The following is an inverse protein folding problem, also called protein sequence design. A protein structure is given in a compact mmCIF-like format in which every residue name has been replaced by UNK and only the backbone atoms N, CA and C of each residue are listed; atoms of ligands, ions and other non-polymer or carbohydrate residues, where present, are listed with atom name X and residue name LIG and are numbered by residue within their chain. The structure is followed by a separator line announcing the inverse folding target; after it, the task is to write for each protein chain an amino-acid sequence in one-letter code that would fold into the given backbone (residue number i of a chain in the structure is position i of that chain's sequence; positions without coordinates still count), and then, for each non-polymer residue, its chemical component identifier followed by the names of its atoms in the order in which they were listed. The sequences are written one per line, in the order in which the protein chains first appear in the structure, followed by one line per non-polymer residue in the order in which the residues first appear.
data_IF_878105265485
#
_entry.id   IF_878105265485
#
_cell.length_a   1.000
_cell.length_b   1.000
_cell.length_c   1.000
_cell.angle_alpha   90.00
_cell.angle_beta   90.00
_cell.angle_gamma   90.00
#
_symmetry.space_group_name_H-M   'P 1'
#
loop_
_entity.id
_entity.type
_entity.pdbx_description
1 polymer ?
#
# COMPACT_ATOMS: atom_id res chain seq x y z
N UNK A 1 19.31 -1.47 -0.76
CA UNK A 1 18.93 -0.81 0.57
C UNK A 1 17.67 -1.20 1.45
N UNK A 2 17.28 -1.33 2.90
CA UNK A 2 16.38 -1.98 2.91
C UNK A 2 15.73 -0.45 3.47
N UNK A 3 14.08 -0.26 3.26
CA UNK A 3 13.49 0.58 3.72
C UNK A 3 12.89 0.09 4.92
N UNK A 4 12.61 -1.03 5.21
CA UNK A 4 11.84 -1.54 6.11
C UNK A 4 11.88 -2.73 6.47
N UNK A 5 12.74 -3.27 7.48
CA UNK A 5 13.37 -4.95 8.23
C UNK A 5 11.64 -5.49 8.81
N UNK A 6 11.71 -6.03 9.50
CA UNK A 6 11.15 -6.61 9.94
C UNK A 6 11.39 -8.56 10.57
N UNK A 7 11.69 -8.69 12.02
CA UNK A 7 12.48 -9.64 12.15
C UNK A 7 11.33 -10.57 13.98
N UNK A 8 11.19 -11.48 13.18
CA UNK A 8 10.34 -12.33 13.95
C UNK A 8 8.81 -11.86 14.34
N UNK A 9 8.26 -11.28 13.50
CA UNK A 9 7.21 -10.41 13.96
C UNK A 9 6.02 -11.48 14.51
N UNK A 10 5.31 -11.49 15.99
CA UNK A 10 4.40 -11.85 15.94
C UNK A 10 3.14 -11.25 16.43
N UNK A 11 1.84 -11.48 16.07
CA UNK A 11 0.66 -10.58 16.64
C UNK A 11 -0.70 -11.50 16.33
N UNK A 12 -1.54 -11.50 17.66
CA UNK A 12 -2.94 -11.75 17.64
C UNK A 12 -3.80 -10.48 18.12
N UNK A 13 -5.05 -11.41 17.64
CA UNK A 13 -6.31 -10.72 18.08
C UNK A 13 -6.98 -11.55 19.23
N UNK A 14 -6.71 -11.28 20.17
CA UNK A 14 -6.86 -12.05 21.43
C UNK A 14 -5.85 -13.14 21.37
N UNK A 15 -7.06 -14.11 21.24
CA UNK A 15 -6.39 -15.92 21.19
C UNK A 15 -6.18 -16.09 20.07
N UNK A 16 -6.31 -15.48 19.14
CA UNK A 16 -6.27 -15.55 17.45
C UNK A 16 -5.08 -15.30 16.91
N UNK A 17 -4.10 -16.10 16.70
CA UNK A 17 -2.49 -15.52 16.26
C UNK A 17 -2.82 -15.38 14.15
N UNK A 18 -2.82 -14.27 14.12
CA UNK A 18 -2.28 -13.79 12.98
C UNK A 18 -1.47 -13.40 12.03
N UNK A 19 -0.19 -13.12 12.82
CA UNK A 19 1.14 -12.85 12.14
C UNK A 19 2.08 -14.05 13.20
N UNK A 20 2.73 -14.97 12.67
CA UNK A 20 3.07 -15.85 13.28
C UNK A 20 5.28 -16.07 12.46
N UNK A 21 5.97 -15.34 13.47
CA UNK A 21 7.02 -15.34 13.31
C UNK A 21 7.63 -14.57 11.79
N UNK A 22 7.13 -13.53 11.11
CA UNK A 22 7.03 -12.62 10.13
C UNK A 22 8.25 -12.55 9.71
N UNK A 23 9.45 -12.53 8.98
CA UNK A 23 10.57 -11.99 8.78
C UNK A 23 10.61 -11.76 7.35
N UNK A 24 10.84 -10.59 7.24
CA UNK A 24 10.61 -9.56 5.90
C UNK A 24 11.51 -8.67 5.82
N UNK A 25 12.43 -8.21 4.11
CA UNK A 25 12.88 -7.28 3.81
C UNK A 25 12.13 -6.23 2.59
N UNK A 26 12.10 -4.98 3.06
CA UNK A 26 11.10 -4.12 1.89
C UNK A 26 12.10 -3.43 1.51
N UNK A 27 12.70 -3.55 -0.08
CA UNK A 27 13.82 -2.70 -0.43
C UNK A 27 13.34 -0.90 -0.77
N UNK A 28 14.41 -0.13 -0.74
CA UNK A 28 13.41 1.07 -1.36
C UNK A 28 13.57 1.48 -2.65
N UNK A 29 13.03 2.64 -2.98
CA UNK A 29 12.58 2.50 -4.32
C UNK A 29 12.16 1.78 -5.31
N UNK A 30 11.32 0.79 -4.52
CA UNK A 30 10.62 -0.25 -5.06
C UNK A 30 9.12 -0.57 -4.63
N UNK A 31 8.66 -0.88 -5.67
CA UNK A 31 7.18 -1.32 -5.34
C UNK A 31 7.05 -2.98 -4.88
N UNK A 32 6.61 -3.20 -3.66
CA UNK A 32 6.18 -4.35 -3.25
C UNK A 32 5.09 -4.86 -2.86
N UNK A 33 4.66 -5.89 -3.61
CA UNK A 33 2.81 -6.16 -3.63
C UNK A 33 3.22 -7.23 -2.53
N UNK A 34 2.28 -7.35 -1.97
CA UNK A 34 1.73 -7.86 -0.28
C UNK A 34 0.38 -9.26 -0.89
N UNK A 35 0.53 -10.39 -0.96
CA UNK A 35 -0.72 -11.45 -1.94
C UNK A 35 -0.93 -11.80 -0.72
N UNK A 36 -1.80 -12.71 -1.05
CA UNK A 36 -2.02 -14.20 -0.14
C UNK A 36 -4.12 -14.01 0.00
N UNK A 37 -4.23 -15.06 0.76
CA UNK A 37 -5.89 -15.38 1.06
C UNK A 37 -6.56 -14.25 1.35
N UNK A 38 -7.32 -14.17 1.77
CA UNK A 38 -8.30 -13.10 2.67
C UNK A 38 -8.28 -13.67 4.32
N UNK A 39 -8.01 -13.13 5.00
CA UNK A 39 -7.97 -12.79 6.40
C UNK A 39 -6.29 -13.63 6.84
N UNK A 40 -5.16 -13.85 5.83
CA UNK A 40 -3.68 -14.23 6.05
C UNK A 40 -3.28 -13.68 6.79
N UNK A 41 -3.53 -12.29 7.24
CA UNK A 41 -2.67 -11.26 7.75
C UNK A 41 -2.40 -9.61 6.97
N UNK A 42 -2.83 -9.80 5.89
CA UNK A 42 -2.11 -8.80 4.57
C UNK A 42 -2.08 -7.16 5.80
N UNK A 43 -3.38 -6.84 5.88
CA UNK A 43 -3.80 -5.60 6.25
C UNK A 43 -3.52 -5.14 7.78
N UNK A 44 -2.99 -6.70 8.23
CA UNK A 44 -2.76 -6.83 10.17
C UNK A 44 -0.75 -6.24 9.69
N UNK A 45 -0.51 -6.67 9.01
CA UNK A 45 0.88 -6.65 8.85
C UNK A 45 1.16 -4.88 8.55
N UNK A 46 0.26 -4.51 7.61
CA UNK A 46 0.71 -3.01 7.34
C UNK A 46 0.22 -1.83 8.67
N UNK A 47 -0.99 -2.04 9.67
CA UNK A 47 -1.09 -1.65 10.69
C UNK A 47 0.06 -1.96 11.57
N UNK A 48 0.93 -2.92 11.98
CA UNK A 48 2.07 -3.07 12.52
C UNK A 48 3.18 -2.07 12.21
N UNK A 49 3.27 -2.10 11.28
CA UNK A 49 4.28 -1.64 10.52
C UNK A 49 3.95 0.01 10.50
N UNK A 50 2.65 0.55 10.64
CA UNK A 50 1.92 1.79 11.17
C UNK A 50 2.16 2.15 12.32
N UNK A 51 2.39 1.04 12.92
CA UNK A 51 2.88 1.17 14.93
C UNK A 51 1.08 1.77 15.43
N UNK A 52 -0.25 0.97 14.15
CA UNK A 52 -1.46 1.26 14.97
C UNK A 52 -1.71 -0.14 15.59
N UNK A 53 -0.91 -0.98 15.47
CA UNK A 53 -0.95 -2.24 16.52
C UNK A 53 0.22 -2.72 17.19
N UNK A 54 0.28 -2.77 18.18
CA UNK A 54 1.41 -3.74 18.86
C UNK A 54 1.48 -4.79 18.99
N UNK A 55 2.48 -5.07 18.16
CA UNK A 55 3.20 -6.80 18.08
C UNK A 55 3.30 -7.36 19.69
N UNK A 56 3.10 -8.65 19.89
CA UNK A 56 3.54 -9.51 21.08
C UNK A 56 4.27 -9.79 20.98
N UNK A 57 5.84 -9.45 19.80
CA UNK A 57 6.93 -10.53 19.96
C UNK A 57 7.38 -9.95 18.62
N UNK A 58 9.00 -9.88 18.37
CA UNK A 58 9.94 -9.44 17.31
C UNK A 58 9.64 -7.99 17.22
N UNK A 59 10.49 -7.51 16.31
CA UNK A 59 11.08 -6.21 15.95
C UNK A 59 10.76 -5.75 14.53
N UNK A 60 10.36 -4.12 13.85
CA UNK A 60 9.80 -3.36 13.18
C UNK A 60 11.03 -2.35 12.89
N UNK A 61 11.69 -2.38 11.92
CA UNK A 61 12.82 -1.55 11.54
C UNK A 61 12.34 -0.52 10.46
N UNK A 62 12.58 0.74 10.45
CA UNK A 62 12.11 1.90 9.56
C UNK A 62 13.68 2.84 9.41
N UNK A 63 13.60 2.78 8.04
CA UNK A 63 15.17 2.76 8.12
C UNK A 63 16.49 3.16 8.85
N UNK A 64 16.83 1.62 9.30
CA UNK A 64 17.11 1.26 10.27
C UNK A 64 16.95 1.31 11.66
N UNK A 65 16.01 2.55 12.27
CA UNK A 65 15.83 2.33 13.49
C UNK A 65 14.29 1.73 13.41
N UNK A 66 14.68 1.05 14.91
CA UNK A 66 13.48 0.15 15.98
C UNK A 66 12.46 1.11 15.54
N UNK A 67 11.35 0.69 15.35
CA UNK A 67 9.82 1.67 15.22
C UNK A 67 9.18 1.92 16.67
N UNK A 68 9.74 1.02 17.10
CA UNK A 68 9.08 1.50 18.90
C UNK A 68 9.84 2.87 19.39
N UNK A 69 10.44 2.87 19.12
CA UNK A 69 11.91 4.06 19.47
C UNK A 69 11.39 5.43 18.85
N UNK A 70 10.68 5.65 17.68
CA UNK A 70 9.94 6.23 17.02
C UNK A 70 8.77 6.81 17.37
N UNK A 71 8.74 8.10 17.13
CA UNK A 71 7.37 8.73 18.29
C UNK A 71 6.08 8.38 16.55
N UNK A 72 5.15 8.61 16.99
CA UNK A 72 3.83 9.11 16.23
C UNK A 72 3.90 9.84 14.99
N UNK A 73 4.04 11.19 15.71
CA UNK A 73 4.35 11.57 14.63
C UNK A 73 5.78 12.08 13.89
N UNK A 74 6.85 11.43 14.53
CA UNK A 74 8.04 11.03 13.69
C UNK A 74 7.38 10.28 12.67
N UNK A 75 7.21 8.67 12.96
CA UNK A 75 6.66 7.97 12.35
C UNK A 75 5.70 8.63 10.94
N UNK A 76 4.72 9.39 11.43
CA UNK A 76 3.66 10.12 9.99
C UNK A 76 4.57 10.65 9.28
N UNK A 77 6.31 11.09 9.97
CA UNK A 77 7.15 11.80 8.92
C UNK A 77 7.73 10.57 7.76
N UNK A 78 7.54 9.52 8.25
CA UNK A 78 8.68 8.42 7.30
C UNK A 78 7.45 7.45 6.67
N UNK A 79 6.36 7.20 7.19
CA UNK A 79 5.39 6.86 6.41
C UNK A 79 3.90 7.26 6.10
N UNK A 80 3.31 7.12 4.90
CA UNK A 80 2.01 7.24 4.74
C UNK A 80 1.17 6.28 4.10
N UNK A 81 -0.26 6.54 4.26
CA UNK A 81 -1.15 5.53 4.45
C UNK A 81 -2.46 6.32 3.49
N UNK A 82 -2.48 4.75 2.16
CA UNK A 82 -3.32 5.14 1.28
C UNK A 82 -4.54 3.68 1.94
N UNK A 83 -5.83 3.85 3.09
CA UNK A 83 -6.75 3.14 3.29
C UNK A 83 -7.11 2.77 2.13
N UNK A 84 -7.75 1.36 2.59
CA UNK A 84 -8.73 0.73 1.65
C UNK A 84 -10.42 1.48 1.75
N UNK A 85 -10.61 2.02 3.18
CA UNK A 85 -12.02 2.75 3.32
C UNK A 85 -11.65 3.43 4.22
N UNK A 86 -12.28 5.06 3.82
CA UNK A 86 -12.02 6.06 4.59
C UNK A 86 -13.62 6.86 5.12
N UNK A 87 -14.33 6.54 6.12
CA UNK A 87 -15.06 6.81 6.39
C UNK A 87 -15.28 8.17 7.40
N UNK A 88 -14.03 8.79 7.47
CA UNK A 88 -14.22 10.11 7.73
C UNK A 88 -14.23 11.46 6.45
N UNK A 89 -15.12 11.30 5.95
CA UNK A 89 -14.32 12.15 5.15
C UNK A 89 -15.45 12.86 4.26
N UNK A 90 -16.80 12.61 5.14
CA UNK A 90 -18.47 12.94 5.16
C UNK A 90 -18.42 14.40 4.50
N UNK A 91 -17.48 15.14 5.25
CA UNK A 91 -18.01 16.85 5.34
C UNK A 91 -16.85 18.01 4.32
N UNK A 92 -15.84 17.18 4.31
CA UNK A 92 -14.70 18.23 3.54
C UNK A 92 -14.44 17.98 2.17
N UNK A 93 -13.90 19.82 1.72
CA UNK A 93 -13.63 19.54 0.30
C UNK A 93 -12.42 18.79 0.35
N UNK A 94 -12.02 18.44 -1.84
CA UNK A 94 -11.10 17.81 -1.74
C UNK A 94 -9.87 18.41 -1.64
N UNK A 95 -9.90 19.61 -1.60
CA UNK A 95 -8.25 20.62 -1.24
C UNK A 95 -8.04 20.48 0.38
N UNK A 96 -9.24 20.85 0.96
CA UNK A 96 -9.20 20.70 2.64
C UNK A 96 -8.43 19.25 2.91
N UNK A 97 -8.92 18.21 2.18
CA UNK A 97 -8.76 16.71 2.50
C UNK A 97 -7.57 16.72 2.19
N UNK A 98 -6.91 16.62 0.91
CA UNK A 98 -5.77 16.28 0.11
C UNK A 98 -4.42 17.07 1.33
N UNK A 99 -5.03 18.76 1.75
CA UNK A 99 -4.19 19.41 2.41
C UNK A 99 -3.59 19.08 3.83
N UNK A 100 -4.80 17.83 4.49
CA UNK A 100 -4.54 17.35 5.65
C UNK A 100 -3.34 16.35 5.39
N UNK A 101 -2.93 16.16 4.92
CA UNK A 101 -1.43 15.01 4.31
C UNK A 101 -0.59 16.24 5.44
N UNK A 102 -0.17 17.50 4.96
CA UNK A 102 0.42 18.58 5.86
C UNK A 102 0.79 18.26 7.23
N UNK A 103 -0.57 17.98 7.92
CA UNK A 103 -0.75 17.30 9.64
C UNK A 103 0.69 17.17 9.94
N UNK A 104 1.38 16.51 9.89
CA UNK A 104 2.26 15.92 10.79
C UNK A 104 3.69 17.01 10.84
N UNK A 105 3.33 18.02 9.77
CA UNK A 105 4.67 18.89 9.32
C UNK A 105 4.05 20.09 10.46
N UNK A 106 3.26 20.44 10.74
CA UNK A 106 2.98 21.53 11.55
C UNK A 106 3.64 21.56 13.10
N UNK A 107 4.05 22.84 13.28
CA UNK A 107 4.60 22.90 14.57
C UNK A 107 3.93 22.73 15.73
N UNK A 108 2.64 23.06 15.96
CA UNK A 108 1.55 23.02 16.89
C UNK A 108 0.30 23.31 15.75
N UNK A 109 -0.73 22.65 16.41
CA UNK A 109 -2.04 21.86 16.36
C UNK A 109 -2.83 23.61 15.93
N UNK A 110 -2.51 24.72 16.58
CA UNK A 110 -3.18 26.06 16.17
C UNK A 110 -2.59 26.42 15.22
N UNK A 111 -1.43 26.14 14.81
CA UNK A 111 -0.49 26.85 13.28
C UNK A 111 -1.64 26.51 12.01
N UNK A 112 -1.93 27.23 11.56
CA UNK A 112 -2.28 27.08 10.28
C UNK A 112 -1.13 26.94 8.86
N UNK A 113 -1.64 26.18 7.91
CA UNK A 113 -0.86 25.88 6.91
C UNK A 113 0.07 27.13 6.25
N UNK A 114 1.18 26.43 6.38
CA UNK A 114 1.92 27.74 5.26
C UNK A 114 1.45 27.54 3.88
N UNK A 115 1.93 28.80 3.37
CA UNK A 115 1.82 28.76 1.98
C UNK A 115 2.31 27.65 0.87
N UNK A 116 3.77 27.28 1.16
CA UNK A 116 4.28 26.28 0.94
C UNK A 116 3.59 24.92 1.38
N UNK A 117 2.44 24.69 2.01
CA UNK A 117 1.88 23.37 2.48
C UNK A 117 0.64 23.07 1.66
N UNK A 118 0.48 24.52 1.03
CA UNK A 118 -0.65 24.90 0.48
C UNK A 118 -0.11 24.51 -1.45
N UNK A 119 1.23 25.17 -1.72
CA UNK A 119 1.34 24.77 -2.84
C UNK A 119 1.89 23.16 -3.05
N UNK A 120 2.06 22.69 -2.11
CA UNK A 120 2.48 21.02 -2.42
C UNK A 120 0.89 20.39 -2.28
N UNK A 121 0.23 20.40 -1.54
CA UNK A 121 -1.47 20.02 -2.19
C UNK A 121 -1.40 20.35 -3.10
N UNK A 122 -1.49 21.44 -3.52
CA UNK A 122 -2.38 22.14 -5.08
C UNK A 122 -1.30 21.03 -6.31
N UNK A 123 0.01 21.18 -5.79
CA UNK A 123 1.09 20.25 -6.59
C UNK A 123 0.24 18.58 -7.40
N UNK A 124 0.40 17.86 -5.93
CA UNK A 124 -0.08 16.51 -6.28
C UNK A 124 -1.88 16.76 -6.51
N UNK A 125 -2.75 17.63 -6.28
CA UNK A 125 -4.05 17.95 -6.70
C UNK A 125 -3.83 18.00 -8.44
N UNK A 126 -3.22 18.55 -8.92
CA UNK A 126 -3.06 18.57 -10.80
C UNK A 126 -1.92 17.15 -10.72
N UNK A 127 -1.15 16.36 -10.18
CA UNK A 127 -0.52 15.52 -10.30
C UNK A 127 -1.66 14.40 -10.70
N UNK A 128 -2.62 14.33 -10.01
CA UNK A 128 -3.43 13.49 -9.90
C UNK A 128 -4.84 13.96 -10.68
N UNK A 129 -4.72 14.54 -11.47
CA UNK A 129 -6.07 15.16 -12.58
C UNK A 129 -7.11 15.68 -11.56
N UNK A 130 -6.95 15.86 -10.39
CA UNK A 130 -8.25 16.25 -9.36
C UNK A 130 -8.33 17.91 -9.39
N UNK A 131 -8.20 18.82 -9.80
CA UNK A 131 -8.20 20.28 -10.21
C UNK A 131 -9.71 20.36 -10.50
N UNK A 132 -10.29 19.83 -11.38
CA UNK A 132 -12.32 19.78 -11.17
C UNK A 132 -12.68 19.81 -10.34
N UNK A 133 -12.28 18.99 -9.33
CA UNK A 133 -13.07 18.50 -7.95
C UNK A 133 -13.01 19.21 -6.62
N UNK A 134 -12.17 20.36 -6.68
CA UNK A 134 -11.26 21.15 -5.61
C UNK A 134 -12.67 21.38 -4.60
N UNK A 135 -13.72 22.09 -4.84
CA UNK A 135 -14.31 22.30 -4.09
C UNK A 135 -15.54 21.40 -4.03
N UNK A 136 -15.60 19.92 -4.81
CA UNK A 136 -16.78 19.48 -4.46
C UNK A 136 -16.22 18.35 -2.90
N UNK A 137 -17.50 17.84 -1.95
CA UNK A 137 -17.20 17.40 -1.13
C UNK A 137 -16.63 15.84 -1.53
N UNK A 138 -15.77 15.25 -0.80
CA UNK A 138 -14.94 13.97 -1.03
C UNK A 138 -16.03 12.97 -0.95
N UNK A 139 -17.38 12.89 -0.39
CA UNK A 139 -18.26 11.95 -0.43
C UNK A 139 -18.76 11.54 -1.50
N UNK A 140 -18.97 13.08 -2.55
CA UNK A 140 -19.93 13.00 -3.84
C UNK A 140 -19.19 12.33 -5.04
N UNK A 141 -17.82 11.74 -4.31
CA UNK A 141 -16.58 11.46 -5.97
C UNK A 141 -17.18 9.87 -6.07
N UNK A 142 -16.59 9.17 -7.35
CA UNK A 142 -17.04 8.14 -7.44
C UNK A 142 -16.04 7.68 -7.12
N UNK A 143 -15.78 6.46 -6.50
CA UNK A 143 -14.85 5.20 -6.02
C UNK A 143 -13.36 5.30 -6.32
N UNK A 144 -13.28 5.25 -8.00
CA UNK A 144 -12.07 5.74 -8.84
C UNK A 144 -10.89 7.62 -8.45
N UNK A 145 -12.47 8.41 -8.61
CA UNK A 145 -11.89 9.75 -8.00
C UNK A 145 -11.18 9.44 -6.80
N UNK A 146 -12.58 9.26 -5.86
CA UNK A 146 -12.12 9.10 -4.45
C UNK A 146 -10.45 8.66 -4.07
N UNK A 147 -10.41 7.08 -4.60
CA UNK A 147 -8.89 6.46 -4.56
C UNK A 147 -7.84 7.61 -4.85
N UNK A 148 -7.84 8.34 -6.36
CA UNK A 148 -6.83 9.50 -6.36
C UNK A 148 -6.86 10.58 -5.64
N UNK A 149 -8.10 11.11 -5.10
CA UNK A 149 -7.75 11.81 -3.66
C UNK A 149 -7.08 11.69 -2.73
N UNK A 150 -7.56 10.07 -1.65
CA UNK A 150 -6.56 9.32 -0.83
C UNK A 150 -5.07 8.89 -1.49
N UNK A 151 -4.78 8.88 -2.71
CA UNK A 151 -3.77 8.74 -2.65
C UNK A 151 -2.76 10.17 -2.58
N UNK A 152 -3.89 11.16 -3.70
CA UNK A 152 -2.77 13.00 -3.54
C UNK A 152 -2.53 12.96 -1.95
N UNK A 153 -3.19 12.93 -1.09
CA UNK A 153 -3.08 13.26 0.64
C UNK A 153 -1.62 12.13 1.20
N UNK A 154 -1.60 10.94 0.31
CA UNK A 154 -0.59 10.20 0.95
C UNK A 154 0.42 10.96 0.36
N UNK A 155 1.09 10.98 -0.78
CA UNK A 155 1.73 11.92 -1.30
C UNK A 155 2.17 13.14 -0.81
N UNK A 156 0.88 14.05 -0.29
CA UNK A 156 0.88 15.56 -0.07
C UNK A 156 2.00 15.47 1.79
N UNK A 157 1.71 14.22 2.46
CA UNK A 157 2.27 14.25 3.35
C UNK A 157 3.90 13.93 2.97
N UNK A 158 4.46 14.22 1.65
CA UNK A 158 6.18 14.17 1.26
C UNK A 158 7.01 13.00 2.62
N UNK A 159 6.38 12.08 2.55
CA UNK A 159 7.20 10.50 3.38
C UNK A 159 7.90 9.61 1.92
N UNK A 160 8.99 9.21 2.72
CA UNK A 160 9.75 8.09 2.06
C UNK A 160 9.41 6.72 1.47
N UNK A 161 8.27 6.29 2.25
CA UNK A 161 7.66 5.46 2.01
C UNK A 161 5.96 5.45 2.56
N UNK A 162 5.40 4.85 1.49
CA UNK A 162 3.91 4.80 1.05
C UNK A 162 3.41 3.35 1.34
N UNK A 163 2.47 3.26 1.71
CA UNK A 163 1.95 1.80 2.42
C UNK A 163 0.41 2.39 1.75
N UNK A 164 -0.16 0.91 0.89
CA UNK A 164 -1.76 1.28 0.28
C UNK A 164 -2.25 -0.31 0.46
N UNK A 165 -3.22 -0.39 1.25
CA UNK A 165 -4.16 -0.86 1.70
C UNK A 165 -5.42 -1.37 0.37
N UNK A 166 -5.04 -2.18 0.04
CA UNK A 166 -6.08 -2.74 -1.68
C UNK A 166 -6.96 -1.09 -2.18
N UNK A 167 -5.93 -1.05 -2.73
CA UNK A 167 -5.96 0.55 -3.00
C UNK A 167 -7.07 0.29 -4.74
N UNK A 168 -7.12 -0.43 -5.67
CA UNK A 168 -7.78 -1.13 -6.83
C UNK A 168 -8.94 -1.81 -6.19
N UNK A 169 -9.39 -2.17 -5.16
CA UNK A 169 -10.37 -2.93 -4.76
C UNK A 169 -11.95 -2.84 -5.46
N UNK A 170 -11.69 -1.47 -5.30
CA UNK A 170 -13.48 -0.77 -5.58
C UNK A 170 -13.08 -0.10 -6.90
N UNK A 171 -12.04 -0.09 -7.59
CA UNK A 171 -12.07 0.20 -9.22
C UNK A 171 -12.65 -0.96 -10.34
N UNK A 172 -12.86 -0.21 -11.43
CA UNK A 172 -12.80 -0.90 -12.80
C UNK A 172 -11.08 -0.77 -13.39
N UNK A 173 -11.08 -2.10 -14.60
CA UNK A 173 -9.87 -2.16 -14.51
C UNK A 173 -9.06 -0.86 -14.71
N UNK A 174 -9.61 0.11 -16.20
CA UNK A 174 -8.73 1.37 -16.33
C UNK A 174 -8.64 2.17 -15.80
N UNK A 175 -9.23 2.78 -14.20
CA UNK A 175 -9.06 2.84 -12.97
C UNK A 175 -8.49 2.33 -11.96
N UNK A 176 -7.32 0.95 -12.01
CA UNK A 176 -6.87 0.39 -11.34
C UNK A 176 -5.54 0.37 -11.80
N UNK A 177 -5.18 0.44 -13.46
CA UNK A 177 -3.99 0.43 -14.10
C UNK A 177 -3.59 1.78 -14.13
N UNK A 178 -4.51 2.75 -13.74
CA UNK A 178 -4.52 4.39 -14.22
C UNK A 178 -3.69 4.71 -12.84
N UNK A 179 -4.45 4.37 -11.63
CA UNK A 179 -4.08 4.47 -10.09
C UNK A 179 -2.47 4.17 -10.19
N UNK A 180 -2.29 2.58 -10.15
CA UNK A 180 -0.98 2.25 -10.07
C UNK A 180 -0.01 2.85 -11.38
N UNK A 181 -0.29 2.94 -12.53
CA UNK A 181 0.94 3.63 -13.36
C UNK A 181 1.46 5.00 -12.42
N UNK A 182 0.25 5.81 -11.48
CA UNK A 182 0.04 7.09 -10.77
C UNK A 182 1.47 6.68 -9.92
N UNK A 183 1.05 5.43 -8.82
CA UNK A 183 2.01 5.06 -7.75
C UNK A 183 3.66 4.58 -8.10
N UNK A 184 3.49 3.72 -9.32
CA UNK A 184 4.55 3.79 -10.29
C UNK A 184 5.58 5.20 -10.60
N UNK A 185 5.27 5.52 -11.19
CA UNK A 185 5.75 7.34 -11.43
C UNK A 185 6.36 7.77 -10.73
N UNK A 186 5.24 8.24 -8.83
CA UNK A 186 5.83 8.66 -7.84
C UNK A 186 7.36 7.90 -7.68
N UNK A 187 7.20 6.40 -7.55
CA UNK A 187 8.37 5.69 -7.26
C UNK A 187 9.44 6.53 -8.16
N UNK A 188 9.27 6.59 -8.89
CA UNK A 188 10.74 6.64 -10.10
C UNK A 188 11.02 8.41 -10.10
N UNK A 189 9.99 9.42 -9.89
CA UNK A 189 10.29 10.61 -9.82
C UNK A 189 10.56 11.21 -8.42
N UNK A 190 10.07 10.45 -7.25
CA UNK A 190 10.36 11.14 -6.33
C UNK A 190 11.48 10.18 -5.16
N UNK A 191 11.75 8.99 -5.71
CA UNK A 191 12.41 8.10 -5.11
C UNK A 191 11.89 7.42 -3.66
N UNK A 192 10.63 7.22 -3.91
CA UNK A 192 9.87 6.56 -3.03
C UNK A 192 10.15 5.07 -3.21
N UNK A 193 9.42 4.79 -1.96
CA UNK A 193 9.22 3.63 -1.46
C UNK A 193 7.97 2.65 -1.52
N UNK A 194 6.93 2.10 -1.96
CA UNK A 194 5.78 1.63 -1.54
C UNK A 194 5.38 0.33 -1.37
N UNK A 195 4.76 0.05 -1.04
CA UNK A 195 3.70 -1.20 -0.49
C UNK A 195 2.85 -1.32 -0.40
N UNK A 196 1.96 -2.36 -1.29
CA UNK A 196 0.78 -2.34 -1.49
C UNK A 196 0.24 -3.94 -1.35
N UNK A 197 -0.91 -3.42 -0.72
CA UNK A 197 -1.48 -4.99 -0.66
C UNK A 197 -2.57 -4.78 -1.61
N UNK A 198 -2.83 -6.36 -2.55
CA UNK A 198 -3.17 -6.34 -3.99
C UNK A 198 -3.99 -7.53 -3.99
N UNK A 199 -5.17 -7.74 -4.55
CA UNK A 199 -5.68 -8.84 -4.52
C UNK A 199 -5.86 -9.56 -6.02
N UNK A 200 -5.50 -8.58 -7.18
CA UNK A 200 -5.53 -8.80 -8.33
C UNK A 200 -4.20 -9.25 -9.09
N UNK A 201 -3.80 -10.48 -9.03
CA UNK A 201 -2.13 -11.20 -9.41
C UNK A 201 -1.77 -10.66 -10.79
N UNK A 202 -2.82 -10.28 -11.36
CA UNK A 202 -2.06 -9.54 -12.99
C UNK A 202 -1.66 -8.70 -12.52
N UNK A 203 -2.72 -7.51 -11.82
CA UNK A 203 -2.09 -6.32 -11.72
C UNK A 203 -0.55 -6.38 -10.85
N UNK A 204 -0.47 -7.06 -10.26
CA UNK A 204 0.70 -7.42 -8.96
C UNK A 204 1.68 -7.54 -9.60
N UNK A 205 1.84 -8.59 -10.58
CA UNK A 205 2.93 -9.03 -12.07
C UNK A 205 3.11 -7.74 -12.78
N UNK A 206 2.25 -6.88 -13.10
CA UNK A 206 2.40 -5.87 -14.11
C UNK A 206 3.27 -4.57 -13.58
N UNK A 207 3.10 -4.36 -11.96
CA UNK A 207 3.40 -3.01 -12.02
C UNK A 207 4.34 -3.81 -10.53
N UNK A 208 4.49 -4.24 -9.37
CA UNK A 208 5.43 -4.41 -8.70
C UNK A 208 6.92 -5.24 -9.28
N UNK A 209 7.74 -4.62 -8.33
CA UNK A 209 9.08 -5.08 -8.30
C UNK A 209 9.78 -5.98 -7.76
N UNK A 210 8.77 -6.49 -6.59
CA UNK A 210 8.91 -7.18 -5.78
C UNK A 210 7.32 -7.82 -5.31
N UNK A 211 7.33 -8.91 -4.77
CA UNK A 211 6.14 -9.75 -4.46
C UNK A 211 6.33 -10.74 -3.02
N UNK A 212 5.54 -10.36 -2.12
CA UNK A 212 5.61 -10.89 -0.91
C UNK A 212 4.40 -11.39 -0.73
N UNK A 213 4.15 -13.36 -1.09
CA UNK A 213 3.22 -13.82 -0.84
C UNK A 213 3.15 -14.09 0.85
N UNK A 214 1.76 -13.80 1.74
CA UNK A 214 1.57 -14.51 2.52
C UNK A 214 0.58 -15.95 2.82
N UNK A 215 0.37 -16.55 3.63
CA UNK A 215 -0.46 -17.75 3.96
C UNK A 215 -0.20 -18.33 5.50
N UNK A 216 -1.28 -18.27 5.95
CA UNK A 216 -1.57 -18.74 7.17
C UNK A 216 -0.68 -17.92 8.61
N UNK A 217 -1.02 -16.61 8.38
CA UNK A 217 -0.16 -15.67 9.04
C UNK A 217 1.84 -15.63 9.01
N UNK A 218 1.89 -16.57 7.82
CA UNK A 218 3.58 -16.79 7.61
C UNK A 218 4.11 -15.95 6.00
N UNK A 219 5.21 -15.24 6.11
CA UNK A 219 5.51 -15.40 4.41
C UNK A 219 6.00 -16.58 3.81
N UNK A 220 5.07 -17.27 2.78
CA UNK A 220 5.76 -18.31 2.45
C UNK A 220 6.10 -17.92 1.19
N UNK A 221 6.63 -17.01 0.31
CA UNK A 221 7.51 -16.87 -0.72
C UNK A 221 7.67 -15.33 -0.90
N UNK A 222 9.08 -14.66 -0.63
CA UNK A 222 9.34 -13.59 -1.51
C UNK A 222 10.23 -13.59 -2.77
N UNK A 223 10.01 -12.60 -3.50
CA UNK A 223 10.84 -12.39 -4.86
C UNK A 223 10.41 -11.66 -6.05
N UNK A 224 11.03 -11.44 -6.73
CA UNK A 224 10.07 -11.06 -8.41
C UNK A 224 8.58 -11.52 -9.22
N UNK A 225 7.86 -10.87 -9.52
CA UNK A 225 6.74 -11.72 -9.83
C UNK A 225 6.89 -12.48 -10.57
N UNK A 226 8.05 -12.94 -11.12
CA UNK A 226 8.59 -14.33 -12.31
C UNK A 226 9.12 -15.38 -11.55
N UNK A 227 9.04 -15.15 -10.20
CA UNK A 227 9.75 -16.03 -9.08
C UNK A 227 8.54 -16.82 -8.03
N UNK A 228 7.66 -15.26 -8.06
CA UNK A 228 7.11 -15.61 -6.96
C UNK A 228 5.34 -16.28 -7.45
N UNK A 229 5.04 -15.59 -9.00
CA UNK A 229 3.79 -16.20 -9.61
C UNK A 229 3.81 -17.59 -9.93
N UNK A 230 4.22 -18.64 -9.60
CA UNK A 230 4.24 -19.54 -10.30
C UNK A 230 2.98 -20.87 -10.27
N UNK A 231 2.97 -21.45 -10.71
CA UNK A 231 1.53 -22.38 -10.83
C UNK A 231 1.77 -22.74 -9.52
N UNK A 232 3.01 -23.51 -9.01
CA UNK A 232 3.15 -24.48 -7.92
C UNK A 232 2.72 -23.21 -6.44
N UNK A 233 3.36 -21.96 -6.73
CA UNK A 233 2.81 -21.22 -5.69
C UNK A 233 1.24 -20.59 -5.51
N UNK A 234 0.52 -20.34 -6.76
CA UNK A 234 -0.61 -20.20 -6.76
C UNK A 234 -1.50 -21.24 -6.38
N UNK A 235 -0.92 -22.48 -6.54
CA UNK A 235 -1.56 -23.85 -6.46
C UNK A 235 -1.73 -23.70 -4.62
N UNK A 236 -0.27 -23.76 -4.28
CA UNK A 236 -0.07 -23.67 -2.49
C UNK A 236 -0.62 -22.46 -1.39
N UNK A 237 -0.66 -21.80 -2.38
CA UNK A 237 -1.12 -20.33 -2.21
C UNK A 237 -2.91 -20.31 -1.65
N UNK A 238 -3.40 -20.52 -2.80
CA UNK A 238 -4.58 -19.91 -3.33
C UNK A 238 -5.24 -21.08 -3.26
N UNK A 239 -4.70 -22.46 -3.13
CA UNK A 239 -5.41 -23.33 -3.90
C UNK A 239 -6.46 -23.35 -5.47
N UNK A 240 -5.44 -22.05 -5.99
CA UNK A 240 -5.70 -21.95 -7.56
C UNK A 240 -5.57 -22.85 -8.82
N UNK A 241 -6.10 -23.47 -9.23
CA UNK A 241 -5.65 -24.23 -10.37
C UNK A 241 -5.11 -23.06 -11.53
N UNK A 242 -4.45 -22.65 -12.47
CA UNK A 242 -4.19 -21.70 -13.09
C UNK A 242 -2.82 -22.11 -14.05
N UNK A 243 -2.82 -21.18 -14.94
CA UNK A 243 -1.48 -21.40 -16.19
C UNK A 243 -1.56 -20.05 -16.36
N UNK A 244 -0.04 -20.23 -15.90
CA UNK A 244 1.25 -19.37 -16.33
C UNK A 244 1.45 -18.63 -17.42
N UNK A 245 1.26 -17.92 -18.14
CA UNK A 245 1.82 -17.49 -19.51
C UNK A 245 2.90 -16.46 -19.01
N UNK A 246 3.62 -15.97 -20.27
CA UNK A 246 4.10 -14.52 -20.14
C UNK A 246 4.24 -13.60 -21.74
N UNK A 247 4.36 -12.33 -20.95
CA UNK A 247 4.41 -11.39 -22.37
C UNK A 247 5.81 -11.11 -22.90
N UNK A 248 5.79 -10.79 -24.14
CA UNK A 248 6.99 -10.27 -24.75
C UNK A 248 8.21 -10.14 -24.03
N UNK A 249 7.34 -9.20 -22.82
CA UNK A 249 8.21 -8.48 -22.13
C UNK A 249 9.16 -9.62 -20.81
N UNK A 250 8.45 -10.75 -20.86
CA UNK A 250 8.55 -11.97 -19.65
C UNK A 250 8.29 -11.43 -18.68
N UNK A 251 6.37 -10.87 -18.39
CA UNK A 251 6.11 -10.35 -17.23
C UNK A 251 4.73 -12.00 -16.79
N UNK A 252 4.89 -12.62 -15.88
CA UNK A 252 3.92 -13.60 -16.10
C UNK A 252 2.68 -13.12 -16.00
N UNK A 253 1.19 -13.52 -16.97
CA UNK A 253 -0.10 -13.55 -16.73
C UNK A 253 -0.64 -14.90 -16.29
N UNK A 254 -1.42 -14.55 -15.33
CA UNK A 254 -2.30 -15.74 -14.62
C UNK A 254 -3.87 -16.32 -15.14
N UNK A 255 -3.79 -17.41 -15.94
CA UNK A 255 -4.98 -17.49 -16.49
C UNK A 255 -5.70 -18.37 -15.30
N UNK A 256 -6.69 -18.40 -14.65
CA UNK A 256 -7.45 -19.28 -13.78
C UNK A 256 -7.92 -20.23 -14.31
N UNK A 257 -7.74 -21.75 -14.12
CA UNK A 257 -8.59 -22.76 -14.44
C UNK A 257 -9.71 -23.14 -13.52
N UNK A 258 -11.05 -23.28 -14.38
CA UNK A 258 -12.31 -23.89 -13.49
C UNK A 258 -11.89 -25.24 -13.04
N UNK A 259 -12.35 -25.18 -11.50
CA UNK A 259 -11.99 -27.10 -11.50
C UNK A 259 -13.35 -27.35 -11.82
N UNK A 260 -12.96 -28.37 -12.43
CA UNK A 260 -14.27 -29.78 -12.48
C UNK A 260 -14.15 -29.11 -14.78
N UNK A 261 -14.10 -28.81 -15.42
CA UNK A 261 -13.98 -28.72 -16.37
C UNK A 261 -13.61 -29.85 -17.04
N UNK A 262 -13.97 -30.87 -17.58
CA UNK A 262 -13.81 -32.07 -18.69
C UNK A 262 -13.96 -31.23 -19.43
#
# INVERSE_FOLDING_TARGET
MEAIKIENLNFSYGNRKILQGINLELKRNKLTGILGPNGCGKSTLLKNILGYLKSESGNIYIDKILSKNISQKEKAKLLSLVPQNSQLVSAMDVEEFVLMGRLPHLKNSWDGYSKKDVEIAQHHIKELDLEKFLHRKAVSLSGGEFQRVLLARALTQETKIILLDEPTSALDLNHALDLMKKVKDSIIDKELTAVAVLHDLNLAAMFCDEIVMLKDGKVFCQGTPKETLTKENLKAVYDLESQVCYTEEGIPYIIPKLKGGK
#
